data_IF_225159137568
#
_entry.id   IF_225159137568
#
_cell.length_a   1.000
_cell.length_b   1.000
_cell.length_c   1.000
_cell.angle_alpha   90.00
_cell.angle_beta   90.00
_cell.angle_gamma   90.00
#
_symmetry.space_group_name_H-M   'P 1'
#
loop_
_entity.id
_entity.type
_entity.pdbx_description
1 polymer ?
#
# COMPACT_ATOMS: atom_id res chain seq x y z
N UNK A 1 -17.54 0.85 -10.62
CA UNK A 1 -16.78 1.88 -10.18
C UNK A 1 -15.51 1.55 -9.71
N UNK A 2 -14.58 2.15 -10.63
CA UNK A 2 -13.50 1.75 -11.11
C UNK A 2 -12.21 1.98 -10.32
N UNK A 3 -11.62 1.20 -9.88
CA UNK A 3 -9.93 1.15 -8.64
C UNK A 3 -8.79 2.17 -9.61
N UNK A 4 -9.07 2.69 -10.59
CA UNK A 4 -8.29 3.16 -11.35
C UNK A 4 -9.02 5.33 -10.61
N UNK A 5 -10.02 5.15 -10.21
CA UNK A 5 -10.52 6.33 -9.37
C UNK A 5 -10.08 6.53 -7.91
N UNK A 6 -9.64 5.22 -7.42
CA UNK A 6 -9.24 5.44 -6.05
C UNK A 6 -7.28 5.63 -5.87
N UNK A 7 -6.76 5.24 -6.94
CA UNK A 7 -4.99 5.56 -7.46
C UNK A 7 -5.33 7.47 -7.26
N UNK A 8 -6.24 7.88 -7.30
CA UNK A 8 -6.45 9.60 -7.64
C UNK A 8 -5.64 9.99 -6.43
N UNK A 9 -5.23 9.35 -5.26
CA UNK A 9 -5.12 10.02 -4.42
C UNK A 9 -3.28 10.31 -4.07
N UNK A 10 -2.95 9.29 -4.74
CA UNK A 10 -1.32 9.28 -5.33
C UNK A 10 -1.18 9.86 -6.56
N UNK A 11 -1.77 10.61 -6.88
CA UNK A 11 -1.38 10.94 -8.52
C UNK A 11 -1.73 12.62 -8.18
N UNK A 12 -2.87 12.91 -7.01
CA UNK A 12 -3.14 14.37 -6.68
C UNK A 12 -2.32 15.15 -5.77
N UNK A 13 -1.79 13.67 -5.04
CA UNK A 13 -0.19 13.87 -4.17
C UNK A 13 1.15 14.24 -4.98
N UNK A 14 0.59 14.18 -6.53
CA UNK A 14 2.29 14.49 -7.23
C UNK A 14 2.16 15.63 -7.61
N UNK A 15 1.31 16.22 -8.31
CA UNK A 15 0.97 17.93 -8.41
C UNK A 15 1.87 18.67 -7.11
N UNK A 16 1.34 18.07 -6.28
CA UNK A 16 1.84 18.76 -5.23
C UNK A 16 3.74 18.84 -4.82
N UNK A 17 4.42 17.71 -5.06
CA UNK A 17 5.63 16.96 -4.92
C UNK A 17 6.09 17.83 -6.35
N UNK A 18 6.01 17.89 -7.39
CA UNK A 18 6.45 18.71 -8.41
C UNK A 18 7.09 20.34 -8.42
N UNK A 19 6.21 20.84 -7.16
CA UNK A 19 6.04 22.18 -7.07
C UNK A 19 7.68 22.28 -5.84
N UNK A 20 7.46 21.99 -4.85
CA UNK A 20 8.26 21.43 -4.24
C UNK A 20 9.82 21.08 -3.97
N UNK A 21 10.02 19.92 -4.50
CA UNK A 21 11.19 19.21 -4.75
C UNK A 21 11.82 18.87 -3.00
N UNK A 22 10.72 18.55 -2.14
CA UNK A 22 11.08 17.63 -1.19
C UNK A 22 10.03 16.95 -0.55
N UNK A 23 10.78 15.72 0.04
CA UNK A 23 9.72 14.22 0.17
C UNK A 23 8.96 14.52 1.51
N UNK A 24 7.60 14.86 1.16
CA UNK A 24 6.65 15.01 1.87
C UNK A 24 6.71 14.44 2.98
N UNK A 25 7.13 14.75 4.32
CA UNK A 25 7.09 13.33 5.02
C UNK A 25 5.80 12.73 5.78
N UNK A 26 4.60 13.43 5.38
CA UNK A 26 3.11 12.79 5.10
C UNK A 26 3.48 11.57 3.89
N UNK A 27 4.19 12.05 3.06
CA UNK A 27 3.88 10.86 1.93
C UNK A 27 4.38 9.53 2.29
N UNK A 28 6.08 9.36 2.66
CA UNK A 28 6.39 8.88 3.40
C UNK A 28 5.64 8.02 3.75
N UNK A 29 5.23 8.91 5.11
CA UNK A 29 4.46 8.05 6.39
C UNK A 29 3.21 7.25 5.45
N UNK A 30 2.75 7.58 4.77
CA UNK A 30 1.62 7.36 3.52
C UNK A 30 2.06 5.71 2.74
N UNK A 31 3.15 6.05 2.22
CA UNK A 31 3.84 5.10 1.05
C UNK A 31 4.51 3.83 2.69
N UNK A 32 4.66 3.97 3.63
CA UNK A 32 4.98 3.26 4.73
C UNK A 32 3.69 2.52 5.58
N UNK A 33 2.94 3.66 5.40
CA UNK A 33 1.13 2.42 5.13
C UNK A 33 1.08 1.38 4.11
N UNK A 34 1.59 1.74 3.20
CA UNK A 34 0.96 1.07 1.92
C UNK A 34 1.70 -0.20 2.12
N UNK A 35 3.04 -0.23 2.64
CA UNK A 35 3.98 -1.01 2.85
C UNK A 35 3.36 -2.44 3.91
N UNK A 36 2.67 -1.80 5.14
CA UNK A 36 2.48 -3.22 6.33
C UNK A 36 1.16 -3.17 5.60
N UNK A 37 0.33 -2.28 4.59
CA UNK A 37 -1.00 -3.24 4.37
C UNK A 37 0.01 -4.56 3.67
N UNK A 38 0.70 -4.66 2.65
CA UNK A 38 1.09 -5.31 1.93
C UNK A 38 1.64 -6.60 2.33
N UNK A 39 2.51 -6.27 4.07
CA UNK A 39 3.01 -6.74 4.35
C UNK A 39 2.39 -7.67 5.32
N UNK A 40 1.29 -7.42 6.28
CA UNK A 40 0.38 -8.08 6.94
C UNK A 40 -0.64 -8.86 6.29
N UNK A 41 -1.05 -8.67 5.15
CA UNK A 41 -2.12 -8.59 3.82
C UNK A 41 -1.96 -10.80 4.10
N UNK A 42 -1.35 -11.41 3.99
CA UNK A 42 -0.82 -13.03 3.64
C UNK A 42 -1.47 -13.64 5.04
N UNK A 43 -0.85 -12.59 5.92
CA UNK A 43 -1.12 -13.52 7.50
C UNK A 43 -2.94 -13.16 7.37
N UNK A 44 -3.47 -12.08 7.17
CA UNK A 44 -4.94 -11.69 7.25
C UNK A 44 -6.03 -12.73 6.51
N UNK A 45 -4.82 -13.05 5.06
CA UNK A 45 -5.98 -14.02 4.65
C UNK A 45 -5.84 -15.46 4.93
N UNK A 46 -5.00 -15.42 5.65
CA UNK A 46 -4.92 -16.82 6.57
C UNK A 46 -5.88 -16.82 7.61
N UNK A 47 -5.91 -15.86 8.31
CA UNK A 47 -6.60 -16.00 9.35
C UNK A 47 -8.09 -15.43 8.91
N UNK A 48 -8.68 -15.37 8.03
CA UNK A 48 -10.31 -15.15 7.78
C UNK A 48 -10.24 -16.39 6.59
N UNK A 49 -9.67 -16.89 5.86
CA UNK A 49 -9.92 -18.47 5.52
C UNK A 49 -9.93 -19.46 6.86
N UNK A 50 -9.22 -19.47 8.53
CA UNK A 50 -9.59 -20.36 9.00
C UNK A 50 -10.66 -20.03 9.79
N UNK A 51 -11.18 -18.85 9.91
CA UNK A 51 -12.20 -18.20 10.40
C UNK A 51 -13.52 -18.78 10.08
N UNK A 52 -13.33 -19.17 8.47
CA UNK A 52 -14.59 -19.51 7.71
C UNK A 52 -14.63 -21.08 7.72
N UNK A 53 -13.66 -21.50 7.43
CA UNK A 53 -13.08 -23.59 7.79
C UNK A 53 -13.63 -23.90 9.25
N UNK A 54 -13.82 -22.96 10.22
CA UNK A 54 -14.34 -22.96 11.50
C UNK A 54 -15.36 -22.77 11.83
N UNK A 55 -16.50 -22.29 10.67
CA UNK A 55 -17.65 -21.40 10.64
C UNK A 55 -17.59 -20.63 11.58
N UNK A 56 -17.06 -20.06 12.25
CA UNK A 56 -16.79 -18.96 13.30
C UNK A 56 -17.29 -17.38 12.68
N UNK A 57 -18.61 -17.43 12.77
CA UNK A 57 -19.04 -16.40 11.91
C UNK A 57 -18.69 -14.90 12.91
N UNK A 58 -18.29 -14.89 14.53
CA UNK A 58 -18.00 -14.44 15.49
C UNK A 58 -16.64 -13.39 15.03
N UNK A 59 -15.87 -14.23 14.66
CA UNK A 59 -14.44 -14.11 14.52
C UNK A 59 -14.17 -13.83 12.59
N UNK A 60 -15.22 -14.28 12.31
CA UNK A 60 -15.15 -13.60 10.67
C UNK A 60 -15.55 -12.18 10.31
N UNK A 61 -16.33 -11.85 11.37
CA UNK A 61 -17.11 -10.39 11.16
C UNK A 61 -16.27 -9.60 11.89
N UNK A 62 -14.97 -10.35 13.40
CA UNK A 62 -14.21 -9.41 13.88
C UNK A 62 -12.79 -9.07 12.75
N UNK A 63 -12.36 -10.17 11.83
CA UNK A 63 -12.12 -10.48 11.02
C UNK A 63 -12.00 -9.09 9.67
N UNK A 64 -13.05 -9.10 9.45
CA UNK A 64 -13.83 -8.09 8.22
C UNK A 64 -13.52 -6.81 8.84
N UNK A 65 -14.06 -6.56 10.04
CA UNK A 65 -13.82 -4.77 10.95
C UNK A 65 -12.35 -4.54 11.00
N UNK A 66 -11.40 -5.57 11.10
CA UNK A 66 -9.98 -5.63 10.76
C UNK A 66 -9.65 -4.90 9.51
N UNK A 67 -10.14 -5.56 8.43
CA UNK A 67 -9.97 -5.48 7.18
C UNK A 67 -10.61 -3.88 6.93
N UNK A 68 -11.61 -3.48 7.25
CA UNK A 68 -12.23 -2.64 7.04
C UNK A 68 -11.15 -1.24 7.16
N UNK A 69 -10.43 -1.50 8.81
CA UNK A 69 -9.99 -0.62 9.50
C UNK A 69 -8.66 -0.42 8.71
N UNK A 70 -8.02 -1.36 8.48
CA UNK A 70 -6.60 -1.33 7.30
C UNK A 70 -6.89 -0.69 6.03
N UNK A 71 -7.85 -0.82 5.14
CA UNK A 71 -8.61 0.06 4.29
C UNK A 71 -9.04 1.18 4.61
N UNK A 72 -9.71 1.69 5.28
CA UNK A 72 -9.44 3.00 6.23
C UNK A 72 -8.09 3.75 6.12
N UNK A 73 -6.94 2.92 6.65
CA UNK A 73 -6.04 3.51 7.13
C UNK A 73 -5.07 3.76 5.90
N UNK A 74 -5.25 2.99 4.89
CA UNK A 74 -4.87 2.98 3.63
C UNK A 74 -5.71 4.39 1.93
N UNK A 75 -6.54 4.44 2.58
CA UNK A 75 -7.75 5.56 1.85
C UNK A 75 -8.27 5.09 1.23
N UNK A 76 -7.99 3.67 1.28
CA UNK A 76 -9.27 2.71 0.13
C UNK A 76 -10.61 2.75 0.71
N UNK A 77 -10.65 4.21 0.24
CA UNK A 77 -12.42 4.34 1.22
C UNK A 77 -13.74 3.60 0.20
N UNK A 78 -13.30 3.42 -0.91
CA UNK A 78 -14.64 2.94 -1.56
C UNK A 78 -14.60 0.71 -1.08
N UNK A 79 -13.78 0.44 -1.05
CA UNK A 79 -13.64 -1.09 -0.49
C UNK A 79 -13.92 -0.80 1.31
N UNK A 80 -13.50 0.25 1.64
CA UNK A 80 -14.14 0.64 3.51
C UNK A 80 -15.06 0.61 3.32
N UNK A 81 -16.01 1.73 2.48
CA UNK A 81 -17.43 1.50 2.37
C UNK A 81 -18.35 0.12 2.01
N UNK A 82 -17.94 -0.66 1.54
CA UNK A 82 -18.62 -1.73 1.20
C UNK A 82 -18.46 -2.73 2.14
N UNK A 83 -16.97 -2.70 2.67
CA UNK A 83 -17.26 -3.56 4.16
C UNK A 83 -18.26 -3.18 5.50
N UNK A 84 -18.08 -1.70 5.85
CA UNK A 84 -19.00 -0.76 6.41
C UNK A 84 -20.31 -1.62 6.06
N UNK A 85 -21.28 -1.58 4.79
CA UNK A 85 -22.49 -1.66 4.15
C UNK A 85 -22.39 -3.37 4.54
N UNK A 86 -21.67 -3.82 4.37
CA UNK A 86 -21.79 -5.23 4.74
C UNK A 86 -21.59 -6.02 6.25
N UNK A 87 -20.85 -5.15 6.77
CA UNK A 87 -21.04 -5.42 8.49
C UNK A 87 -22.47 -5.13 8.95
N UNK A 88 -23.29 -4.34 8.77
CA UNK A 88 -24.29 -3.57 9.63
C UNK A 88 -25.59 -5.13 9.42
N UNK A 89 -25.44 -6.20 8.64
CA UNK A 89 -26.32 -7.02 8.41
C UNK A 89 -25.63 -8.91 7.95
N UNK A 90 -24.05 -8.68 8.27
CA UNK A 90 -23.26 -9.75 8.71
C UNK A 90 -23.53 -10.94 9.68
N UNK A 91 -23.72 -10.44 10.69
CA UNK A 91 -24.14 -11.10 11.99
C UNK A 91 -25.20 -11.98 12.08
N UNK A 92 -26.45 -11.30 11.17
CA UNK A 92 -27.50 -12.15 10.66
C UNK A 92 -27.77 -12.90 9.48
N UNK A 93 -26.61 -13.08 8.58
CA UNK A 93 -26.33 -13.54 7.40
C UNK A 93 -26.13 -15.05 7.68
N UNK A 94 -26.81 -15.73 6.82
CA UNK A 94 -26.25 -17.16 6.46
C UNK A 94 -24.89 -17.20 6.32
N UNK A 95 -24.52 -18.54 6.78
CA UNK A 95 -23.07 -18.39 6.92
C UNK A 95 -22.60 -18.66 5.33
N UNK A 96 -23.21 -19.18 3.99
CA UNK A 96 -22.80 -19.58 2.61
C UNK A 96 -22.45 -18.39 2.52
N UNK A 97 -23.40 -17.32 2.48
CA UNK A 97 -23.41 -15.75 2.39
C UNK A 97 -22.13 -14.88 3.04
N UNK A 98 -22.25 -15.08 3.63
CA UNK A 98 -21.03 -14.98 4.77
C UNK A 98 -19.75 -15.15 4.27
N UNK A 99 -19.28 -16.37 3.88
CA UNK A 99 -17.90 -17.04 2.88
C UNK A 99 -18.01 -16.56 1.43
N UNK A 100 -19.36 -16.92 0.69
CA UNK A 100 -19.00 -16.05 -0.56
C UNK A 100 -18.81 -14.29 -0.70
N UNK A 101 -19.08 -13.61 0.52
CA UNK A 101 -18.57 -12.67 0.65
C UNK A 101 -17.12 -12.20 0.58
N UNK A 102 -16.74 -13.29 2.10
CA UNK A 102 -15.56 -12.57 2.46
C UNK A 102 -14.32 -14.05 1.20
N UNK A 103 -14.73 -14.77 0.40
CA UNK A 103 -13.95 -14.59 -0.77
C UNK A 103 -14.12 -13.58 -1.76
N UNK A 104 -15.22 -13.01 -2.38
CA UNK A 104 -14.84 -11.71 -2.90
C UNK A 104 -14.01 -10.74 -2.24
N UNK A 105 -14.08 -10.42 -1.06
CA UNK A 105 -12.88 -9.14 -0.46
C UNK A 105 -11.95 -9.70 0.00
N UNK A 106 -11.17 -11.42 -0.21
CA UNK A 106 -10.29 -11.52 -0.83
C UNK A 106 -9.42 -11.33 -1.73
N UNK A 107 -10.55 -12.08 -2.89
CA UNK A 107 -9.97 -11.59 -4.09
C UNK A 107 -9.67 -9.78 -4.88
N UNK A 108 -10.67 -9.20 -3.90
CA UNK A 108 -10.55 -7.52 -3.85
C UNK A 108 -9.46 -7.00 -3.38
N UNK A 109 -9.20 -7.03 -2.13
CA UNK A 109 -7.88 -7.39 -1.61
C UNK A 109 -6.31 -7.59 -1.66
N UNK A 110 -6.61 -8.65 -2.69
CA UNK A 110 -5.21 -9.34 -3.69
C UNK A 110 -5.23 -8.72 -4.45
N UNK A 111 -5.93 -7.96 -4.96
CA UNK A 111 -6.05 -7.37 -6.12
C UNK A 111 -5.30 -5.39 -5.71
N UNK A 112 -5.63 -4.77 -5.14
CA UNK A 112 -5.36 -3.69 -4.42
C UNK A 112 -3.89 -4.08 -4.25
N UNK A 113 -3.58 -5.10 -3.03
CA UNK A 113 -2.13 -5.15 -2.84
C UNK A 113 -1.20 -5.58 -4.18
N UNK A 114 -1.54 -5.85 -5.13
CA UNK A 114 -0.64 -5.98 -6.79
C UNK A 114 -0.58 -4.57 -6.89
N UNK A 115 -1.91 -3.82 -7.15
CA UNK A 115 -1.94 -2.67 -7.21
C UNK A 115 -0.72 -1.91 -7.07
N UNK A 116 -1.12 -2.14 -5.47
CA UNK A 116 -0.23 -1.10 -4.91
C UNK A 116 1.63 -1.20 -5.13
N UNK A 117 1.64 -2.57 -5.11
CA UNK A 117 3.02 -3.16 -5.22
C UNK A 117 3.31 -2.44 -6.87
N UNK A 118 2.29 -2.61 -7.55
CA UNK A 118 2.84 -1.79 -9.17
C UNK A 118 3.14 -0.76 -8.90
N UNK A 119 2.21 -0.25 -8.60
CA UNK A 119 2.33 1.30 -8.22
C UNK A 119 3.86 1.79 -7.56
N UNK A 120 3.83 1.46 -6.64
CA UNK A 120 5.31 1.51 -5.99
C UNK A 120 6.26 1.51 -6.73
N UNK A 121 6.14 -0.01 -7.33
CA UNK A 121 7.50 -0.29 -7.69
C UNK A 121 8.03 0.43 -9.28
N UNK A 122 6.82 1.67 -10.09
CA UNK A 122 6.68 2.40 -10.84
C UNK A 122 7.41 3.43 -10.65
N UNK A 123 7.44 3.50 -9.59
CA UNK A 123 7.84 4.79 -8.52
C UNK A 123 9.24 5.24 -8.31
N UNK A 124 9.77 3.58 -8.18
CA UNK A 124 11.27 3.81 -7.58
C UNK A 124 11.57 3.72 -8.80
N UNK A 125 11.41 3.07 -10.13
CA UNK A 125 12.09 3.08 -11.57
C UNK A 125 12.29 4.50 -11.71
N UNK A 126 11.23 5.53 -11.60
CA UNK A 126 11.28 6.94 -11.99
C UNK A 126 11.80 7.40 -11.40
N UNK A 127 12.14 7.86 -9.70
CA UNK A 127 13.24 7.82 -9.18
C UNK A 127 14.54 7.29 -9.33
N UNK A 128 14.81 6.76 -10.07
CA UNK A 128 15.85 6.05 -10.31
C UNK A 128 16.50 6.41 -11.44
N UNK A 129 15.81 6.76 -12.57
CA UNK A 129 16.19 7.19 -13.92
C UNK A 129 16.55 8.87 -13.40
N UNK A 130 15.34 9.13 -12.76
CA UNK A 130 15.34 10.96 -12.32
C UNK A 130 17.10 11.16 -11.68
N UNK A 131 17.55 10.30 -10.57
CA UNK A 131 18.30 10.45 -10.05
C UNK A 131 19.76 10.52 -11.12
N UNK A 132 19.80 9.30 -12.35
CA UNK A 132 20.86 9.12 -13.00
C UNK A 132 20.85 9.78 -13.97
N UNK A 133 19.79 10.43 -14.49
CA UNK A 133 19.79 12.10 -15.39
C UNK A 133 20.38 13.20 -14.52
N UNK A 134 20.43 13.10 -13.37
CA UNK A 134 20.72 14.74 -12.41
C UNK A 134 22.51 14.15 -12.75
N UNK A 135 22.64 12.81 -12.41
CA UNK A 135 24.63 12.84 -12.05
C UNK A 135 24.94 13.16 -14.10
N UNK A 136 24.51 12.37 -14.94
CA UNK A 136 24.98 12.25 -16.24
C UNK A 136 24.94 14.07 -16.73
N UNK A 137 24.32 14.80 -16.48
CA UNK A 137 24.05 16.43 -16.54
C UNK A 137 25.16 17.29 -15.55
N UNK A 138 26.15 17.01 -15.08
CA UNK A 138 26.99 17.34 -14.01
C UNK A 138 28.42 17.55 -14.81
N UNK A 139 28.70 18.14 -16.00
CA UNK A 139 29.97 18.27 -16.59
C UNK A 139 30.74 19.88 -16.83
N UNK A 140 31.08 19.58 -14.88
CA UNK A 140 31.70 20.44 -14.25
C UNK A 140 32.91 19.54 -14.12
N UNK A 141 34.24 19.59 -14.33
CA UNK A 141 35.52 19.26 -13.32
C UNK A 141 35.64 18.93 -11.44
N UNK A 142 34.87 17.90 -11.10
CA UNK A 142 34.93 18.04 -9.79
C UNK A 142 36.48 17.96 -9.38
N UNK A 143 36.71 18.80 -8.53
CA UNK A 143 37.80 19.55 -7.78
C UNK A 143 37.77 18.34 -6.66
N UNK A 144 39.15 17.98 -6.47
CA UNK A 144 39.72 16.36 -5.71
C UNK A 144 39.62 17.18 -3.85
N UNK A 145 39.09 17.78 -3.81
CA UNK A 145 38.49 17.79 -2.46
C UNK A 145 37.01 17.27 -2.02
N UNK A 146 36.13 16.76 -3.08
CA UNK A 146 34.71 16.32 -2.77
C UNK A 146 34.96 14.73 -2.74
N UNK A 147 35.90 14.16 -3.32
CA UNK A 147 36.28 12.57 -3.30
C UNK A 147 36.28 11.74 -1.92
N UNK A 148 36.84 12.40 -0.83
CA UNK A 148 36.81 12.22 0.67
C UNK A 148 35.34 11.52 1.62
N UNK A 149 34.41 12.30 0.83
CA UNK A 149 32.99 12.21 1.93
C UNK A 149 32.40 10.29 1.56
N UNK A 150 32.87 10.12 -0.15
CA UNK A 150 31.78 9.31 -0.21
C UNK A 150 32.48 7.52 -0.38
N UNK A 151 33.64 7.90 0.35
CA UNK A 151 34.05 6.42 0.48
C UNK A 151 34.22 6.00 2.07
N UNK A 152 33.36 6.48 3.07
CA UNK A 152 33.28 6.12 4.11
C UNK A 152 31.94 5.24 4.36
N UNK A 153 31.03 5.61 3.64
CA UNK A 153 29.58 4.77 3.91
C UNK A 153 29.85 3.77 3.19
N UNK A 154 30.38 3.06 2.19
CA UNK A 154 30.99 1.92 1.64
C UNK A 154 31.42 0.74 2.29
N UNK A 155 32.06 0.58 3.64
CA UNK A 155 32.54 0.17 4.51
C UNK A 155 32.08 -0.01 5.85
N UNK A 156 30.49 0.20 6.20
CA UNK A 156 30.10 -0.14 7.60
C UNK A 156 29.22 -1.86 7.20
N UNK A 157 28.81 -2.45 6.27
CA UNK A 157 28.43 -3.83 6.21
C UNK A 157 28.90 -5.01 5.40
N UNK A 158 30.09 -5.08 5.70
CA UNK A 158 30.95 -6.41 5.47
C UNK A 158 31.17 -7.06 6.88
#
# INVERSE_FOLDING_TARGET
>A
MDIKTQLFKIEELDAAKLLTGKPDEEFDKYVQKLHAFIDSFPDREAELHAALEKQDTAATVKLVEGARDLLVNIAAGALASECTKKLENLANEQFAKISEYVDSLITSLKTLSLDIQMALADKQEQAAEHAQAADESSDKPISEKQLWWWTTIRIAWI
#
